data_IF_920308007241
#
_entry.id   IF_920308007241
#
_cell.length_a   1.000
_cell.length_b   1.000
_cell.length_c   1.000
_cell.angle_alpha   90.00
_cell.angle_beta   90.00
_cell.angle_gamma   90.00
#
_symmetry.space_group_name_H-M   'P 1'
#
loop_
_entity.id
_entity.type
_entity.pdbx_description
1 polymer ?
#
# COMPACT_ATOMS: atom_id res chain seq x y z
N UNK A 1 9.11 15.42 59.69
CA UNK A 1 10.39 15.68 58.56
C UNK A 1 10.55 14.01 58.13
N UNK A 2 11.03 13.91 56.35
CA UNK A 2 10.67 12.67 55.94
C UNK A 2 11.89 11.97 55.44
N UNK A 3 11.65 10.77 55.39
CA UNK A 3 12.69 10.48 53.68
C UNK A 3 12.94 9.15 54.01
N UNK A 4 12.29 7.91 54.07
CA UNK A 4 12.62 6.73 53.68
C UNK A 4 11.61 6.24 52.13
N UNK A 5 11.56 7.01 51.34
CA UNK A 5 11.15 6.25 50.31
C UNK A 5 12.23 5.08 49.69
N UNK A 6 11.86 4.02 50.03
CA UNK A 6 12.63 3.01 49.47
C UNK A 6 12.55 3.19 47.93
N UNK A 7 13.53 3.42 47.20
CA UNK A 7 13.91 3.57 46.18
C UNK A 7 13.63 1.81 45.78
N UNK A 8 12.39 1.98 44.97
CA UNK A 8 11.54 1.00 43.67
C UNK A 8 12.30 1.48 42.54
N UNK A 9 13.53 1.37 42.64
CA UNK A 9 14.09 0.84 41.17
C UNK A 9 13.65 -0.17 40.48
N UNK A 10 12.50 0.20 39.91
CA UNK A 10 11.68 -0.65 38.86
C UNK A 10 13.07 -0.52 38.06
N UNK A 11 14.34 -1.75 37.72
CA UNK A 11 14.79 -2.23 36.76
C UNK A 11 13.68 -2.31 36.14
N UNK A 12 13.07 -1.35 35.33
CA UNK A 12 12.54 -1.37 33.88
C UNK A 12 13.54 -2.35 32.97
N UNK A 13 13.51 -3.83 32.85
CA UNK A 13 13.99 -4.69 31.63
C UNK A 13 13.35 -3.94 30.43
N UNK A 14 14.44 -3.28 30.00
CA UNK A 14 14.15 -2.91 28.38
C UNK A 14 13.14 -3.72 27.93
N UNK A 15 12.25 -3.46 27.49
CA UNK A 15 10.49 -4.70 26.58
C UNK A 15 11.76 -4.91 25.62
N UNK A 16 11.73 -6.08 25.37
CA UNK A 16 12.56 -7.24 25.13
C UNK A 16 11.46 -6.95 23.59
N UNK A 17 12.02 -6.99 22.37
CA UNK A 17 11.65 -6.69 21.26
C UNK A 17 11.48 -8.02 20.46
N UNK A 18 10.68 -8.31 19.43
CA UNK A 18 10.56 -9.91 18.63
C UNK A 18 11.08 -9.43 17.52
N UNK A 19 11.78 -10.52 16.81
CA UNK A 19 12.38 -10.60 15.83
C UNK A 19 11.14 -11.82 15.30
N UNK A 20 10.42 -11.58 13.91
CA UNK A 20 9.60 -12.53 13.42
C UNK A 20 10.25 -12.70 11.64
N UNK A 21 11.34 -14.14 11.27
CA UNK A 21 11.23 -14.26 10.16
C UNK A 21 10.40 -15.23 9.53
N UNK A 22 9.34 -14.97 8.53
CA UNK A 22 8.31 -15.72 8.07
C UNK A 22 8.59 -15.75 6.21
N UNK A 23 7.79 -16.20 5.65
CA UNK A 23 7.46 -16.24 3.88
C UNK A 23 5.98 -16.62 3.78
N UNK A 24 6.00 -15.29 2.98
CA UNK A 24 4.31 -15.10 2.62
C UNK A 24 4.29 -14.33 1.62
N UNK A 25 3.83 -14.84 0.23
CA UNK A 25 3.58 -13.81 -0.79
C UNK A 25 2.84 -12.29 -0.08
N UNK A 26 3.68 -11.09 -1.08
CA UNK A 26 3.46 -9.73 -0.54
C UNK A 26 1.65 -9.61 -1.03
N UNK A 27 0.98 -10.06 -0.91
CA UNK A 27 -0.14 -10.20 -1.58
C UNK A 27 -0.78 -10.53 -0.13
N UNK A 28 -0.64 -11.62 0.44
CA UNK A 28 -0.98 -12.11 1.74
C UNK A 28 -0.63 -11.46 2.67
N UNK A 29 0.38 -10.97 2.88
CA UNK A 29 1.61 -10.38 3.92
C UNK A 29 0.83 -8.96 4.07
N UNK A 30 0.26 -8.48 3.02
CA UNK A 30 -0.23 -7.17 2.68
C UNK A 30 -1.44 -6.80 3.74
N UNK A 31 -2.39 -7.98 3.18
CA UNK A 31 -3.85 -7.84 3.48
C UNK A 31 -4.16 -8.54 4.84
N UNK A 32 -2.99 -9.54 5.20
CA UNK A 32 -3.62 -10.38 6.68
C UNK A 32 -2.58 -10.28 7.63
N UNK A 33 -1.18 -10.76 7.31
CA UNK A 33 -0.50 -11.09 8.75
C UNK A 33 -0.05 -9.60 9.35
N UNK A 34 0.59 -8.83 8.27
CA UNK A 34 0.91 -6.95 8.74
C UNK A 34 -0.04 -6.52 9.53
N UNK A 35 -1.34 -6.30 9.15
CA UNK A 35 -2.38 -5.55 9.83
C UNK A 35 -2.57 -6.68 11.21
N UNK A 36 -2.25 -7.61 11.20
CA UNK A 36 -2.87 -8.62 12.45
C UNK A 36 -1.94 -8.26 13.30
N UNK A 37 -0.17 -8.38 12.92
CA UNK A 37 0.98 -7.59 14.23
C UNK A 37 0.52 -6.29 14.75
N UNK A 38 0.26 -5.61 13.61
CA UNK A 38 -0.01 -4.30 13.92
C UNK A 38 -0.85 -3.85 15.29
N UNK A 39 -2.23 -4.47 14.76
CA UNK A 39 -3.56 -4.84 15.78
C UNK A 39 -2.86 -5.34 17.22
N UNK A 40 -2.40 -6.38 17.08
CA UNK A 40 -1.77 -6.99 18.60
C UNK A 40 -0.66 -5.76 19.07
N UNK A 41 0.14 -5.51 18.73
CA UNK A 41 0.94 -4.00 19.07
C UNK A 41 -0.06 -2.98 19.40
N UNK A 42 -0.48 -2.28 18.45
CA UNK A 42 -1.55 -1.35 19.23
C UNK A 42 -2.25 -1.64 20.45
N UNK A 43 -2.93 -2.76 21.21
CA UNK A 43 -3.65 -3.27 21.54
C UNK A 43 -2.71 -3.99 23.21
N UNK A 44 -1.38 -4.19 22.70
CA UNK A 44 -0.58 -4.68 23.86
C UNK A 44 -0.60 -5.91 24.20
N UNK A 45 -1.11 -6.92 22.97
CA UNK A 45 -1.38 -8.05 23.09
C UNK A 45 -0.04 -8.84 22.74
N UNK A 46 0.61 -7.91 21.77
CA UNK A 46 2.06 -8.61 21.57
C UNK A 46 3.48 -7.33 21.74
N UNK A 47 4.61 -7.77 22.07
CA UNK A 47 5.76 -6.94 21.88
C UNK A 47 6.23 -6.28 21.02
N UNK A 48 6.79 -5.12 21.05
CA UNK A 48 7.74 -4.23 19.73
C UNK A 48 7.92 -5.48 18.90
N UNK A 49 7.42 -5.42 17.83
CA UNK A 49 8.19 -6.63 16.83
C UNK A 49 8.68 -6.01 15.42
N UNK A 50 9.60 -6.58 15.51
CA UNK A 50 10.20 -6.59 13.80
C UNK A 50 9.54 -7.56 13.29
N UNK A 51 9.56 -7.45 11.83
CA UNK A 51 9.26 -8.82 11.06
C UNK A 51 9.72 -8.59 9.51
N UNK A 52 10.38 -9.72 9.12
CA UNK A 52 11.14 -9.59 8.12
C UNK A 52 10.25 -10.89 7.07
N UNK A 53 9.66 -10.44 6.25
CA UNK A 53 8.83 -11.01 5.29
C UNK A 53 9.56 -11.60 4.30
N UNK A 54 9.89 -12.83 3.93
CA UNK A 54 10.40 -13.04 2.55
C UNK A 54 9.47 -13.78 1.55
N UNK A 55 9.22 -13.45 0.24
CA UNK A 55 8.49 -13.23 -0.37
C UNK A 55 8.34 -14.74 -0.99
N UNK A 56 7.40 -15.49 -1.40
CA UNK A 56 7.74 -17.23 -1.41
C UNK A 56 6.97 -17.15 -2.58
N UNK A 57 6.12 -16.08 -3.37
CA UNK A 57 5.67 -15.92 -4.62
C UNK A 57 5.37 -14.90 -5.37
N UNK A 58 5.55 -14.88 -6.36
CA UNK A 58 5.31 -13.45 -7.55
C UNK A 58 3.92 -12.55 -7.03
N UNK A 59 3.96 -11.63 -6.75
CA UNK A 59 1.94 -11.25 -5.92
C UNK A 59 2.44 -9.66 -6.44
N UNK A 60 0.69 -9.46 -6.95
CA UNK A 60 0.27 -7.97 -6.82
C UNK A 60 -0.96 -7.72 -5.59
N UNK A 61 -0.28 -6.46 -5.19
CA UNK A 61 -1.65 -5.87 -4.85
C UNK A 61 -2.11 -4.49 -5.41
N UNK A 62 -3.31 -4.79 -5.65
CA UNK A 62 -3.75 -3.46 -6.68
C UNK A 62 -4.75 -2.58 -5.16
N UNK A 63 -4.83 -1.38 -5.19
CA UNK A 63 -5.20 -0.20 -4.35
C UNK A 63 -6.93 -0.29 -4.09
N UNK A 64 -7.22 0.30 -3.08
CA UNK A 64 -8.80 0.41 -2.40
C UNK A 64 -9.48 0.60 -3.51
N UNK A 65 -8.97 1.57 -4.55
CA UNK A 65 -9.84 2.22 -5.14
C UNK A 65 -9.54 1.95 -6.60
N UNK A 66 -8.90 0.85 -7.26
CA UNK A 66 -8.59 0.13 -8.35
C UNK A 66 -9.53 -0.75 -8.69
N UNK A 67 -9.95 -1.38 -10.07
CA UNK A 67 -10.45 -2.56 -10.09
C UNK A 67 -9.49 -3.71 -10.93
N UNK A 68 -9.70 -4.84 -10.56
CA UNK A 68 -8.77 -5.55 -10.51
C UNK A 68 -8.83 -5.86 -12.51
N UNK A 69 -10.15 -5.72 -12.69
CA UNK A 69 -10.47 -5.72 -14.26
C UNK A 69 -9.77 -5.11 -15.34
N UNK A 70 -9.57 -3.33 -14.60
CA UNK A 70 -9.27 -2.48 -15.55
C UNK A 70 -7.46 -2.28 -15.23
N UNK A 71 -6.97 -2.65 -13.79
CA UNK A 71 -5.71 -2.86 -13.78
C UNK A 71 -4.68 -4.11 -14.15
N UNK A 72 -5.59 -5.35 -14.14
CA UNK A 72 -4.80 -6.62 -13.75
C UNK A 72 -5.01 -7.24 -15.27
N UNK A 73 -4.48 -8.08 -16.37
CA UNK A 73 -4.48 -9.48 -16.57
C UNK A 73 -4.48 -10.60 -16.18
N UNK A 74 -5.27 -10.91 -15.64
CA UNK A 74 -6.09 -12.02 -14.78
C UNK A 74 -5.87 -13.32 -15.02
N UNK A 75 -6.24 -13.24 -16.26
CA UNK A 75 -5.95 -14.81 -17.05
C UNK A 75 -4.34 -14.73 -17.06
N UNK A 76 -3.66 -13.90 -17.33
CA UNK A 76 -1.77 -14.03 -16.90
C UNK A 76 -1.68 -14.23 -15.71
N UNK A 77 -2.17 -13.37 -14.75
CA UNK A 77 -1.76 -13.53 -13.26
C UNK A 77 -1.95 -15.00 -12.71
N UNK A 78 -3.20 -15.59 -13.11
CA UNK A 78 -3.73 -16.99 -12.71
C UNK A 78 -2.69 -18.18 -13.60
N UNK A 79 -2.61 -17.64 -14.63
CA UNK A 79 -1.71 -18.62 -15.33
C UNK A 79 -0.27 -18.73 -15.31
N UNK A 80 0.70 -17.93 -14.53
CA UNK A 80 1.76 -17.55 -14.28
C UNK A 80 1.93 -17.73 -12.37
N UNK A 81 1.05 -18.05 -12.24
CA UNK A 81 0.49 -18.48 -10.84
C UNK A 81 1.20 -16.88 -9.89
N UNK A 82 0.93 -15.95 -10.46
CA UNK A 82 1.20 -14.65 -9.79
C UNK A 82 0.39 -14.62 -9.05
N UNK A 83 -0.03 -14.16 -7.03
CA UNK A 83 -1.18 -14.12 -6.52
C UNK A 83 -1.61 -12.31 -6.63
N UNK A 84 -3.22 -12.09 -6.10
CA UNK A 84 -3.17 -11.19 -5.99
C UNK A 84 -4.33 -10.74 -5.30
N UNK A 85 -4.60 -8.91 -4.83
CA UNK A 85 -5.49 -8.70 -3.88
C UNK A 85 -5.91 -7.67 -4.06
N UNK A 86 -6.91 -7.22 -3.24
CA UNK A 86 -7.25 -5.97 -2.98
C UNK A 86 -6.76 -5.41 -1.80
N UNK A 87 -5.63 -4.48 -1.43
CA UNK A 87 -5.39 -3.54 -0.44
C UNK A 87 -6.23 -2.44 0.74
N UNK A 88 -6.43 -2.36 1.70
CA UNK A 88 -6.84 -1.29 2.50
C UNK A 88 -6.72 0.21 1.68
N UNK A 89 -5.55 0.27 0.89
CA UNK A 89 -4.82 1.44 1.16
C UNK A 89 -5.04 1.86 -0.22
N UNK A 90 -4.56 3.41 -0.63
CA UNK A 90 -4.84 4.19 -1.96
C UNK A 90 -3.48 3.67 -3.03
N UNK A 91 -2.97 4.91 -4.00
CA UNK A 91 -2.32 4.03 -4.67
C UNK A 91 -2.58 3.02 -5.60
N UNK A 92 -1.40 2.71 -6.38
CA UNK A 92 -1.66 2.05 -7.88
C UNK A 92 -1.00 0.36 -7.13
N UNK A 93 -1.47 -0.64 -8.39
CA UNK A 93 -0.91 -1.58 -8.46
C UNK A 93 0.80 -2.14 -8.07
N UNK A 94 1.15 -2.58 -7.42
CA UNK A 94 2.31 -2.65 -6.78
C UNK A 94 2.76 -4.38 -7.57
N UNK A 95 3.96 -4.59 -7.88
CA UNK A 95 3.93 -6.20 -8.22
C UNK A 95 5.72 -6.02 -7.68
N UNK A 96 5.13 -7.40 -6.92
CA UNK A 96 6.51 -7.76 -5.99
C UNK A 96 6.86 -9.22 -6.51
N UNK A 97 8.17 -9.55 -7.00
CA UNK A 97 8.80 -10.93 -7.41
C UNK A 97 9.36 -11.61 -6.11
N UNK A 98 9.09 -12.94 -6.23
CA UNK A 98 9.49 -14.12 -5.24
C UNK A 98 10.75 -13.97 -5.09
N UNK A 99 11.24 -14.01 -3.74
CA UNK A 99 12.36 -13.93 -3.12
C UNK A 99 12.91 -12.37 -2.64
N UNK A 100 12.78 -11.23 -2.89
CA UNK A 100 12.39 -9.77 -2.03
C UNK A 100 11.58 -10.24 -0.95
N UNK A 101 12.03 -9.28 0.05
CA UNK A 101 11.55 -9.09 1.09
C UNK A 101 10.94 -7.57 1.24
N UNK A 102 9.73 -7.57 2.32
CA UNK A 102 9.21 -6.99 3.46
C UNK A 102 9.88 -6.74 4.60
N UNK A 103 10.33 -5.86 5.23
CA UNK A 103 11.25 -5.81 6.72
C UNK A 103 9.84 -4.66 7.02
N UNK A 104 9.08 -4.96 8.57
CA UNK A 104 8.39 -3.96 8.85
C UNK A 104 8.61 -4.08 10.71
N UNK A 105 8.88 -2.49 11.17
CA UNK A 105 8.80 -2.46 12.32
C UNK A 105 7.56 -1.69 12.91
N UNK A 106 6.98 -2.56 14.16
CA UNK A 106 5.61 -2.32 15.22
C UNK A 106 6.19 -1.96 16.26
N UNK A 107 6.47 -0.27 16.46
CA UNK A 107 6.70 -0.32 17.92
C UNK A 107 6.54 0.90 18.51
N UNK A 108 5.94 0.43 19.44
CA UNK A 108 5.52 1.62 20.17
C UNK A 108 6.41 2.97 20.59
N UNK A 109 5.47 4.14 20.54
CA UNK A 109 6.74 5.41 19.68
C UNK A 109 6.45 5.67 21.61
N UNK A 110 6.21 5.45 22.74
CA UNK A 110 6.25 5.52 24.11
C UNK A 110 8.02 5.00 24.17
N UNK A 111 8.34 4.07 23.83
CA UNK A 111 9.62 3.53 23.69
C UNK A 111 11.30 4.76 23.65
N UNK A 112 11.64 5.30 24.65
CA UNK A 112 12.63 6.38 24.47
C UNK A 112 13.17 6.43 23.20
N UNK A 113 13.44 5.73 22.35
CA UNK A 113 14.58 5.65 21.22
C UNK A 113 13.57 5.68 20.16
N UNK A 114 12.31 5.79 19.98
CA UNK A 114 11.22 5.97 18.97
C UNK A 114 11.08 6.84 18.37
N UNK A 115 11.18 7.64 17.58
CA UNK A 115 10.67 9.21 17.37
C UNK A 115 9.60 8.91 17.16
N UNK A 116 8.71 10.13 17.61
CA UNK A 116 7.27 10.54 17.57
C UNK A 116 6.97 11.27 16.23
N UNK A 117 7.69 11.49 15.59
CA UNK A 117 7.32 11.80 14.17
C UNK A 117 8.18 11.34 12.49
N UNK A 118 7.15 11.70 11.94
CA UNK A 118 7.43 11.04 10.58
C UNK A 118 9.16 11.90 10.20
N UNK A 119 8.66 13.25 10.56
CA UNK A 119 10.33 13.94 10.45
C UNK A 119 11.45 13.18 11.05
N UNK A 120 11.33 12.93 11.83
CA UNK A 120 12.38 12.09 12.50
C UNK A 120 13.06 10.96 12.87
N UNK A 121 11.68 9.85 12.51
CA UNK A 121 11.77 8.58 11.54
C UNK A 121 12.61 8.04 10.39
N UNK A 122 12.24 9.10 9.59
CA UNK A 122 12.99 8.60 8.69
C UNK A 122 13.94 9.15 8.65
N UNK A 123 15.21 10.12 8.58
CA UNK A 123 15.96 10.82 8.92
C UNK A 123 17.10 9.40 9.69
N UNK A 124 16.80 9.00 10.83
CA UNK A 124 17.28 8.39 12.16
C UNK A 124 17.58 6.84 11.07
N UNK A 125 16.60 6.23 10.85
CA UNK A 125 15.68 4.74 10.82
C UNK A 125 17.04 5.08 9.63
N UNK A 126 16.46 5.17 8.53
CA UNK A 126 16.83 5.28 7.16
C UNK A 126 18.53 5.06 7.08
N UNK A 127 19.40 6.14 7.76
CA UNK A 127 20.11 6.48 8.08
C UNK A 127 21.06 5.41 8.62
N UNK A 128 20.71 4.45 9.43
CA UNK A 128 21.13 3.47 9.98
C UNK A 128 20.81 2.54 9.58
N UNK A 129 19.89 2.14 8.67
CA UNK A 129 19.47 1.17 7.51
C UNK A 129 20.65 1.35 6.41
N UNK A 130 20.91 2.25 5.88
CA UNK A 130 22.23 2.36 4.60
C UNK A 130 23.26 2.39 5.55
N UNK A 131 23.75 2.31 6.56
CA UNK A 131 24.94 2.27 7.26
C UNK A 131 25.43 0.50 7.21
N UNK A 132 23.89 0.14 8.02
CA UNK A 132 23.65 -1.25 7.93
C UNK A 132 23.92 -2.19 6.57
N UNK A 133 23.40 -2.02 5.45
CA UNK A 133 23.88 -2.29 4.28
C UNK A 133 24.96 -1.87 3.58
N UNK A 134 25.83 -1.15 3.94
CA UNK A 134 27.44 -0.42 3.38
C UNK A 134 28.02 -1.53 4.15
N UNK A 135 28.00 -1.87 5.18
CA UNK A 135 29.00 -2.75 6.52
C UNK A 135 28.79 -4.17 6.11
N UNK A 136 27.31 -4.68 5.94
CA UNK A 136 27.35 -5.55 5.38
C UNK A 136 27.45 -6.40 3.92
N UNK A 137 27.13 -5.84 3.06
CA UNK A 137 27.31 -5.95 1.62
C UNK A 137 28.22 -5.35 1.14
N UNK A 138 29.44 -4.46 1.40
CA UNK A 138 30.37 -3.63 0.75
C UNK A 138 30.06 -2.60 -0.14
N UNK A 139 28.39 -2.14 -0.16
CA UNK A 139 28.63 -0.90 -1.21
C UNK A 139 27.81 0.14 -0.54
N UNK A 140 27.89 1.43 -1.44
CA UNK A 140 27.96 2.65 -0.81
C UNK A 140 26.08 3.20 -0.49
N UNK A 141 25.62 2.29 0.47
CA UNK A 141 24.30 2.83 0.27
C UNK A 141 23.81 3.98 1.14
N UNK A 142 23.03 4.98 0.76
CA UNK A 142 22.70 6.57 1.73
C UNK A 142 21.22 6.42 1.40
N UNK A 143 20.76 6.54 2.65
CA UNK A 143 19.91 7.58 2.46
C UNK A 143 19.33 8.51 1.56
N UNK A 144 18.19 8.55 1.41
CA UNK A 144 17.78 9.93 -0.05
C UNK A 144 16.30 10.51 0.56
N UNK A 145 16.42 11.43 0.60
CA UNK A 145 15.09 12.25 1.55
C UNK A 145 14.09 12.07 0.35
N UNK A 146 12.84 11.73 1.06
CA UNK A 146 12.12 11.63 1.68
C UNK A 146 12.09 10.09 2.99
N UNK A 147 11.95 9.58 1.80
CA UNK A 147 11.57 8.29 2.62
C UNK A 147 12.41 6.89 1.61
N UNK A 148 13.82 7.11 1.28
CA UNK A 148 14.17 5.61 0.14
C UNK A 148 15.57 5.87 0.72
N UNK A 149 16.13 4.44 1.05
CA UNK A 149 17.69 4.02 0.74
C UNK A 149 18.12 4.26 -1.23
N UNK A 150 19.14 4.43 -1.38
CA UNK A 150 19.92 4.22 -2.74
C UNK A 150 20.95 3.93 -2.46
N UNK A 151 21.80 3.21 -4.04
CA UNK A 151 22.95 3.55 -3.88
C UNK A 151 23.39 4.09 -5.80
N UNK A 152 24.05 5.63 -5.34
CA UNK A 152 24.33 6.00 -6.55
C UNK A 152 23.40 6.68 -7.78
N UNK A 153 22.17 7.04 -6.61
CA UNK A 153 20.37 7.42 -7.09
C UNK A 153 19.95 6.59 -7.17
N UNK A 154 20.21 5.02 -7.40
CA UNK A 154 19.11 4.02 -7.49
C UNK A 154 18.36 3.63 -6.31
N UNK A 155 16.98 4.04 -6.33
CA UNK A 155 16.33 3.45 -5.13
C UNK A 155 16.72 1.49 -5.00
N UNK A 156 17.09 1.66 -3.89
CA UNK A 156 17.41 0.12 -3.48
C UNK A 156 15.93 -0.31 -2.22
N UNK A 157 16.12 0.21 -1.38
CA UNK A 157 14.39 0.28 0.00
C UNK A 157 13.92 1.51 -0.45
N UNK A 158 12.58 1.17 -1.16
CA UNK A 158 11.33 2.01 -0.99
C UNK A 158 10.88 2.15 0.63
N UNK A 159 10.58 2.88 1.56
CA UNK A 159 9.69 2.99 2.41
C UNK A 159 8.76 3.89 2.80
N UNK A 160 7.43 3.38 3.76
CA UNK A 160 6.68 4.08 4.10
C UNK A 160 6.62 3.91 5.63
N UNK A 161 5.97 5.35 6.29
CA UNK A 161 5.51 4.85 7.39
C UNK A 161 4.44 5.65 8.09
N UNK A 162 3.86 5.29 8.74
CA UNK A 162 2.14 5.19 9.67
C UNK A 162 2.90 5.52 11.37
N UNK A 163 2.38 6.35 11.38
CA UNK A 163 2.36 6.81 13.23
C UNK A 163 0.80 6.81 13.39
N UNK A 164 0.17 5.86 14.36
CA UNK A 164 -1.10 5.86 14.73
C UNK A 164 -1.37 5.21 15.95
N UNK A 165 -2.66 5.79 16.80
CA UNK A 165 -2.87 4.84 18.05
C UNK A 165 -1.40 4.44 18.69
N UNK A 166 -0.30 5.31 19.02
CA UNK A 166 0.72 5.19 19.89
C UNK A 166 2.18 4.09 19.50
N UNK A 167 1.87 3.59 18.04
CA UNK A 167 2.38 2.77 17.36
C UNK A 167 2.82 3.35 16.20
N UNK A 168 4.57 3.01 15.82
CA UNK A 168 4.92 3.45 14.69
C UNK A 168 4.92 2.51 13.72
N UNK A 169 4.44 2.41 12.32
CA UNK A 169 4.59 0.88 11.87
C UNK A 169 5.45 1.60 10.02
N UNK A 170 6.72 1.07 10.33
CA UNK A 170 7.90 1.76 9.46
C UNK A 170 8.22 0.48 8.79
N UNK A 171 7.53 0.13 6.99
CA UNK A 171 7.62 -0.70 6.06
C UNK A 171 8.73 -0.09 5.28
N UNK A 172 9.95 -1.35 5.05
CA UNK A 172 10.56 -1.46 4.27
C UNK A 172 10.64 -2.48 3.07
N UNK A 173 10.79 -1.58 1.92
CA UNK A 173 10.63 -2.87 0.38
C UNK A 173 11.86 -2.91 0.15
N UNK A 174 12.38 -4.40 1.19
CA UNK A 174 13.85 -4.50 0.44
C UNK A 174 13.94 -5.46 -0.80
N UNK A 175 14.60 -4.82 -2.27
CA UNK A 175 14.48 -4.87 -3.33
C UNK A 175 15.85 -6.27 -3.20
N UNK A 176 15.62 -7.71 -3.26
CA UNK A 176 16.66 -8.63 -3.09
C UNK A 176 17.34 -8.88 -4.44
N UNK A 177 16.37 -8.60 -5.35
CA UNK A 177 16.52 -9.53 -6.78
C UNK A 177 15.90 -8.43 -7.45
N UNK A 178 16.36 -8.64 -8.46
CA UNK A 178 15.99 -7.38 -10.04
C UNK A 178 14.85 -8.22 -10.61
N UNK A 179 13.91 -7.03 -10.47
CA UNK A 179 12.09 -7.36 -10.52
C UNK A 179 12.19 -7.77 -12.31
N UNK A 180 11.40 -8.73 -12.85
CA UNK A 180 11.17 -9.14 -13.94
C UNK A 180 9.89 -8.06 -14.07
N UNK A 181 10.57 -7.33 -15.11
CA UNK A 181 9.48 -6.14 -15.70
C UNK A 181 9.14 -6.48 -16.92
N UNK A 182 9.22 -7.49 -17.39
CA UNK A 182 8.49 -8.05 -18.71
C UNK A 182 7.41 -8.62 -17.87
N UNK A 183 7.08 -10.01 -17.05
CA UNK A 183 6.01 -10.14 -15.74
C UNK A 183 5.32 -9.05 -15.84
N UNK A 184 5.65 -7.94 -14.84
CA UNK A 184 5.12 -7.29 -14.21
C UNK A 184 4.35 -6.01 -15.29
N UNK A 185 4.88 -6.10 -16.47
CA UNK A 185 4.48 -5.30 -17.71
C UNK A 185 3.11 -6.39 -17.93
N UNK A 186 3.52 -7.42 -18.15
CA UNK A 186 2.02 -8.53 -19.01
C UNK A 186 1.13 -8.67 -17.82
N UNK A 187 1.87 -8.75 -16.71
CA UNK A 187 0.52 -8.53 -15.52
C UNK A 187 0.33 -7.81 -15.04
N UNK A 188 0.44 -6.05 -15.51
CA UNK A 188 0.03 -4.99 -15.26
C UNK A 188 -0.11 -3.75 -16.79
N UNK A 189 -1.23 -4.27 -17.55
CA UNK A 189 -1.02 -3.56 -18.51
C UNK A 189 -1.74 -1.83 -18.17
N UNK A 190 -0.53 -1.21 -19.10
CA UNK A 190 -0.39 0.03 -18.73
C UNK A 190 -1.54 0.71 -19.40
N UNK A 191 -2.43 2.10 -18.97
CA UNK A 191 -3.07 2.61 -19.73
C UNK A 191 -2.76 3.39 -21.11
N UNK A 192 -3.03 3.66 -22.30
CA UNK A 192 -1.97 3.98 -23.47
C UNK A 192 -1.98 5.43 -22.64
N UNK A 193 -2.97 6.56 -21.57
CA UNK A 193 -2.45 7.59 -21.24
C UNK A 193 -1.34 7.78 -20.34
N UNK A 194 -1.03 6.69 -19.93
CA UNK A 194 0.32 6.02 -18.97
C UNK A 194 1.55 5.90 -19.60
N UNK A 195 1.10 5.14 -20.91
CA UNK A 195 2.43 4.79 -21.63
C UNK A 195 3.24 5.94 -22.44
N UNK A 196 2.19 7.13 -22.66
CA UNK A 196 3.05 8.23 -23.20
C UNK A 196 4.15 8.81 -22.55
N UNK A 197 4.19 8.95 -21.18
CA UNK A 197 4.83 9.46 -20.26
C UNK A 197 5.95 8.29 -20.39
N UNK A 198 6.26 7.21 -20.37
CA UNK A 198 6.73 6.01 -19.50
C UNK A 198 8.10 5.94 -20.66
N UNK A 199 7.66 5.95 -22.19
CA UNK A 199 8.74 5.70 -23.20
C UNK A 199 10.21 6.98 -22.99
N UNK A 200 10.04 7.36 -21.87
CA UNK A 200 11.02 7.76 -21.30
C UNK A 200 11.88 8.09 -20.28
N UNK A 201 11.43 6.55 -19.50
CA UNK A 201 12.45 6.62 -18.44
C UNK A 201 12.14 5.21 -18.01
N UNK A 202 13.39 4.19 -18.07
CA UNK A 202 13.61 2.78 -18.47
C UNK A 202 13.41 2.44 -16.43
N UNK A 203 12.82 1.49 -16.43
CA UNK A 203 12.75 1.47 -14.74
C UNK A 203 14.22 0.59 -13.90
N UNK A 204 14.92 0.29 -14.87
CA UNK A 204 16.31 -0.41 -14.77
C UNK A 204 17.07 1.00 -14.37
N UNK A 205 16.70 2.43 -14.77
CA UNK A 205 17.77 3.03 -14.60
C UNK A 205 17.22 3.80 -12.86
N UNK A 206 15.92 3.81 -12.66
CA UNK A 206 15.54 4.43 -11.27
C UNK A 206 15.86 2.98 -10.03
N UNK A 207 15.92 2.11 -9.92
CA UNK A 207 15.73 1.19 -9.63
C UNK A 207 17.15 -0.18 -9.64
N UNK A 208 17.40 -0.38 -8.03
CA UNK A 208 18.56 -1.56 -8.06
C UNK A 208 18.01 -2.21 -6.62
N UNK A 209 18.89 -3.92 -6.68
CA UNK A 209 18.91 -4.48 -5.92
C UNK A 209 20.29 -4.92 -5.33
N UNK A 210 19.65 -5.98 -3.49
CA UNK A 210 20.77 -6.01 -3.28
C UNK A 210 21.79 -6.74 -3.98
N UNK A 211 21.62 -8.15 -4.32
CA UNK A 211 22.45 -9.00 -5.43
C UNK A 211 23.20 -8.31 -6.44
N UNK A 212 22.81 -7.41 -7.50
CA UNK A 212 23.24 -6.22 -8.37
C UNK A 212 24.37 -5.44 -7.59
N UNK A 213 24.30 -5.06 -6.64
CA UNK A 213 25.17 -4.25 -5.65
C UNK A 213 26.36 -5.05 -4.99
N UNK A 214 25.71 -5.84 -4.38
CA UNK A 214 26.37 -6.44 -3.69
C UNK A 214 27.56 -7.62 -4.48
N UNK A 215 27.04 -7.86 -6.03
CA UNK A 215 27.76 -8.42 -6.85
C UNK A 215 27.50 -10.30 -6.66
N UNK A 216 26.67 -10.70 -5.26
CA UNK A 216 26.22 -11.93 -5.36
C UNK A 216 24.95 -12.53 -4.58
N UNK A 217 24.90 -13.64 -4.91
CA UNK A 217 23.43 -13.60 -4.31
C UNK A 217 23.06 -13.79 -2.48
N UNK A 218 21.99 -13.26 -2.30
CA UNK A 218 21.40 -12.89 -0.64
C UNK A 218 20.79 -14.39 0.07
N UNK A 219 21.45 -14.46 0.63
CA UNK A 219 20.19 -15.53 1.53
C UNK A 219 19.41 -15.30 2.37
N UNK A 220 18.66 -16.10 2.80
CA UNK A 220 17.48 -15.53 4.10
C UNK A 220 18.44 -15.03 5.30
N UNK A 221 18.95 -15.83 5.46
CA UNK A 221 20.11 -16.16 7.04
C UNK A 221 20.87 -14.26 6.47
N UNK A 222 21.46 -13.99 5.40
CA UNK A 222 22.07 -12.73 5.04
C UNK A 222 20.96 -11.24 5.54
N UNK A 223 19.67 -11.70 5.01
CA UNK A 223 18.52 -11.00 5.50
C UNK A 223 18.12 -10.94 6.92
N UNK A 224 18.47 -11.79 7.49
CA UNK A 224 17.79 -12.05 8.94
C UNK A 224 19.30 -11.19 9.90
N UNK A 225 20.77 -11.44 9.48
CA UNK A 225 21.81 -10.63 9.74
C UNK A 225 21.35 -8.95 9.54
N UNK A 226 21.17 -8.75 8.46
CA UNK A 226 20.71 -7.13 8.31
C UNK A 226 19.88 -6.49 9.26
N UNK A 227 18.44 -7.64 9.15
CA UNK A 227 17.21 -7.11 10.06
C UNK A 227 17.81 -6.85 11.62
N UNK A 228 18.57 -7.74 12.06
CA UNK A 228 19.70 -8.09 13.23
C UNK A 228 20.08 -6.34 14.04
N UNK A 229 20.90 -6.33 12.21
CA UNK A 229 22.11 -5.01 12.74
C UNK A 229 21.42 -3.72 12.26
N UNK A 230 20.38 -3.73 11.52
CA UNK A 230 19.09 -2.83 11.17
C UNK A 230 18.91 -2.12 13.02
N UNK A 231 18.27 -2.96 13.25
CA UNK A 231 17.97 -2.29 14.43
C UNK A 231 18.62 -2.13 15.67
N UNK A 232 19.78 -2.57 15.79
CA UNK A 232 20.78 -2.44 16.69
C UNK A 232 21.80 -1.20 16.68
N UNK A 233 21.80 -0.92 15.03
CA UNK A 233 21.98 1.05 14.71
C UNK A 233 21.51 1.84 14.79
N UNK A 234 19.79 1.28 14.44
CA UNK A 234 18.57 2.49 14.85
C UNK A 234 18.51 2.50 16.51
N UNK A 235 18.29 1.53 17.50
CA UNK A 235 18.17 1.66 18.63
C UNK A 235 19.06 1.00 19.41
N UNK A 236 19.59 1.95 20.82
CA UNK A 236 20.25 1.72 21.52
C UNK A 236 19.72 0.49 22.78
N UNK A 237 20.55 -0.38 23.02
CA UNK A 237 20.20 -1.40 24.19
C UNK A 237 19.05 -2.38 23.48
N UNK A 238 18.59 -2.06 22.78
CA UNK A 238 17.57 -3.11 22.35
C UNK A 238 18.36 -4.37 22.19
N UNK A 239 17.33 -5.70 22.71
CA UNK A 239 17.69 -6.85 22.26
C UNK A 239 16.36 -7.33 21.83
N UNK A 240 17.09 -7.99 20.29
CA UNK A 240 15.69 -8.89 19.79
C UNK A 240 15.78 -10.19 19.65
N UNK A 241 14.90 -10.84 20.23
CA UNK A 241 14.82 -12.45 20.54
C UNK A 241 13.85 -13.13 19.02
N UNK A 242 14.13 -14.11 18.33
CA UNK A 242 13.14 -14.58 17.75
C UNK A 242 11.95 -14.93 18.03
N UNK A 243 10.73 -15.06 17.51
CA UNK A 243 9.67 -15.39 18.40
C UNK A 243 8.69 -15.81 16.60
N UNK A 244 7.50 -16.67 16.77
CA UNK A 244 6.67 -16.61 16.26
C UNK A 244 5.34 -15.67 16.30
N UNK A 245 4.29 -15.54 15.59
CA UNK A 245 2.91 -15.26 15.49
C UNK A 245 2.69 -15.75 16.99
N UNK A 246 1.86 -15.26 17.53
CA UNK A 246 0.90 -15.52 18.99
C UNK A 246 -0.17 -16.30 18.32
N UNK A 247 -0.67 -16.59 19.09
CA UNK A 247 -2.16 -17.40 19.06
C UNK A 247 -3.23 -15.91 18.90
N UNK A 248 -3.24 -14.79 19.65
CA UNK A 248 -3.89 -13.55 19.26
C UNK A 248 -3.82 -12.92 17.89
N UNK A 249 -2.70 -13.15 17.55
CA UNK A 249 -1.79 -12.65 16.04
C UNK A 249 -2.41 -13.32 14.94
N UNK A 250 -2.47 -15.15 15.13
CA UNK A 250 -2.90 -16.01 14.21
C UNK A 250 -4.96 -15.64 13.97
N UNK A 251 -5.32 -15.20 14.67
CA UNK A 251 -6.86 -14.83 15.31
C UNK A 251 -7.04 -13.96 14.32
N UNK A 252 -6.03 -12.83 14.46
CA UNK A 252 -6.82 -12.00 13.94
C UNK A 252 -6.28 -11.69 12.56
N UNK A 253 -5.24 -12.59 12.27
CA UNK A 253 -4.60 -12.55 10.31
C UNK A 253 -5.93 -13.18 10.08
N UNK A 254 -6.40 -14.53 10.35
CA UNK A 254 -7.71 -14.97 9.89
C UNK A 254 -8.95 -13.77 10.07
N UNK A 255 -9.15 -13.43 10.89
CA UNK A 255 -10.37 -11.91 10.78
C UNK A 255 -9.74 -11.52 9.08
N UNK A 256 -8.81 -10.67 9.39
CA UNK A 256 -8.43 -9.83 8.05
C UNK A 256 -8.77 -10.68 6.86
N UNK A 257 -7.61 -12.19 6.76
CA UNK A 257 -7.91 -12.78 5.65
C UNK A 257 -9.73 -12.94 4.84
N UNK A 258 -10.81 -13.12 6.07
CA UNK A 258 -12.03 -13.45 5.79
C UNK A 258 -12.43 -12.08 5.44
N UNK A 259 -11.86 -10.99 5.89
CA UNK A 259 -12.54 -9.57 5.57
C UNK A 259 -11.95 -9.31 3.94
N UNK A 260 -10.73 -9.40 3.74
CA UNK A 260 -10.00 -9.08 2.51
C UNK A 260 -9.79 -10.09 1.65
N UNK A 261 -9.76 -10.88 1.56
CA UNK A 261 -9.38 -12.73 1.01
C UNK A 261 -10.63 -13.17 0.16
N UNK A 262 -11.78 -12.46 -0.50
CA UNK A 262 -12.60 -12.82 -0.83
C UNK A 262 -12.96 -11.90 -2.31
N UNK A 263 -14.00 -12.64 -3.01
CA UNK A 263 -14.35 -11.93 -4.63
C UNK A 263 -15.11 -10.62 -4.11
N UNK A 264 -15.66 -10.89 -3.44
CA UNK A 264 -16.40 -9.49 -3.06
C UNK A 264 -15.75 -8.16 -2.73
N UNK A 265 -14.70 -8.46 -2.12
CA UNK A 265 -13.65 -7.33 -1.75
C UNK A 265 -12.76 -7.08 -2.83
N UNK A 266 -12.43 -8.31 -3.54
CA UNK A 266 -11.66 -8.31 -4.74
C UNK A 266 -11.89 -7.21 -5.76
N UNK A 267 -13.19 -7.66 -5.54
CA UNK A 267 -14.14 -7.43 -7.43
C UNK A 267 -15.25 -6.26 -6.40
N UNK A 268 -14.78 -5.91 -5.41
CA UNK A 268 -15.59 -4.55 -5.30
C UNK A 268 -16.09 -3.27 -5.50
N UNK A 269 -15.13 -2.84 -6.64
CA UNK A 269 -15.04 -2.17 -7.42
C UNK A 269 -15.23 -2.31 -9.02
N UNK A 270 -15.49 -3.71 -9.16
CA UNK A 270 -15.92 -3.83 -10.60
C UNK A 270 -17.54 -4.15 -10.15
N UNK A 271 -17.97 -3.63 -12.54
CA UNK A 271 -18.79 -3.33 -12.32
C UNK A 271 -20.32 -4.91 -12.18
N UNK A 272 -19.21 -6.01 -12.11
CA UNK A 272 -20.21 -7.36 -11.78
C UNK A 272 -20.60 -7.55 -10.24
N UNK A 273 -20.06 -6.61 -9.35
CA UNK A 273 -20.17 -6.72 -8.18
C UNK A 273 -21.45 -5.70 -7.92
N UNK A 274 -21.08 -4.15 -8.81
CA UNK A 274 -21.65 -2.92 -8.07
C UNK A 274 -23.42 -2.76 -8.93
N UNK A 275 -23.07 -3.36 -10.30
CA UNK A 275 -24.49 -2.78 -10.27
C UNK A 275 -24.82 -3.45 -12.20
N UNK A 276 -24.36 -4.32 -12.30
CA UNK A 276 -24.62 -5.11 -13.73
C UNK A 276 -25.74 -6.09 -14.00
N UNK A 277 -25.71 -6.82 -12.61
CA UNK A 277 -27.02 -7.47 -12.25
C UNK A 277 -28.37 -6.47 -12.08
N UNK A 278 -28.41 -5.65 -11.86
CA UNK A 278 -29.52 -4.64 -11.77
C UNK A 278 -29.83 -3.84 -12.78
N UNK A 279 -28.93 -4.12 -14.00
CA UNK A 279 -29.28 -3.17 -15.39
C UNK A 279 -30.20 -4.07 -16.10
N UNK A 280 -31.58 -2.59 -16.72
CA UNK A 280 -32.14 -3.59 -17.42
C UNK A 280 -32.17 -3.05 -18.87
N UNK A 281 -32.48 -3.73 -19.86
CA UNK A 281 -33.19 -3.09 -20.95
C UNK A 281 -32.87 -1.69 -21.68
N UNK A 282 -32.49 -0.53 -22.21
CA UNK A 282 -32.43 0.40 -22.25
C UNK A 282 -32.20 1.37 -21.15
N UNK A 283 -31.44 0.94 -20.09
CA UNK A 283 -30.07 1.59 -19.54
C UNK A 283 -29.32 1.84 -20.10
N UNK A 284 -28.23 2.90 -20.12
CA UNK A 284 -27.24 3.10 -20.91
C UNK A 284 -25.47 3.13 -19.66
N UNK A 285 -25.12 2.92 -20.31
CA UNK A 285 -23.50 2.87 -18.98
C UNK A 285 -22.76 3.60 -20.22
N UNK A 286 -21.38 4.25 -19.58
CA UNK A 286 -20.61 5.44 -20.15
C UNK A 286 -18.96 5.41 -19.34
N UNK A 287 -18.37 5.48 -19.59
CA UNK A 287 -16.69 5.51 -18.94
C UNK A 287 -15.77 6.88 -19.62
N UNK A 288 -15.56 7.24 -18.61
CA UNK A 288 -14.22 8.14 -19.04
C UNK A 288 -13.17 8.46 -17.98
N UNK A 289 -12.16 8.82 -18.73
CA UNK A 289 -10.70 8.44 -18.12
C UNK A 289 -9.79 9.97 -18.38
N UNK A 290 -9.19 10.04 -17.05
CA UNK A 290 -8.90 11.53 -16.80
C UNK A 290 -7.74 10.87 -15.47
N UNK A 291 -6.14 11.84 -16.74
CA UNK A 291 -5.25 11.75 -15.46
C UNK A 291 -5.10 12.97 -14.93
N UNK A 292 -5.12 12.94 -13.44
CA UNK A 292 -4.76 14.34 -12.86
C UNK A 292 -3.61 14.10 -12.31
N UNK A 293 -2.85 15.04 -11.18
CA UNK A 293 -1.19 14.97 -11.23
C UNK A 293 -1.15 13.81 -9.19
N UNK A 294 -2.12 13.71 -9.39
CA UNK A 294 -2.54 12.56 -8.16
C UNK A 294 -2.64 10.90 -8.38
N UNK A 295 -3.24 11.10 -9.55
CA UNK A 295 -3.35 9.30 -10.22
C UNK A 295 -4.08 9.88 -11.36
N UNK A 296 -4.64 8.51 -12.02
CA UNK A 296 -5.35 8.21 -13.26
C UNK A 296 -6.98 7.95 -12.41
N UNK A 297 -7.99 8.65 -13.26
CA UNK A 297 -9.26 8.58 -12.70
C UNK A 297 -9.94 7.62 -13.90
N UNK A 298 -10.71 6.71 -13.20
CA UNK A 298 -11.74 6.40 -14.33
C UNK A 298 -13.46 6.41 -13.64
N UNK A 299 -14.02 6.89 -14.26
CA UNK A 299 -15.47 7.40 -14.02
C UNK A 299 -16.46 6.23 -15.02
N UNK A 300 -17.04 5.67 -14.26
CA UNK A 300 -18.23 5.29 -14.90
C UNK A 300 -20.03 5.59 -14.47
N UNK A 301 -20.32 5.62 -15.57
CA UNK A 301 -21.85 6.34 -15.35
C UNK A 301 -23.00 5.64 -15.90
N UNK A 302 -23.52 4.61 -14.62
CA UNK A 302 -24.55 3.65 -15.58
C UNK A 302 -26.10 4.45 -15.35
N UNK A 303 -26.56 4.58 -16.11
CA UNK A 303 -27.94 5.55 -16.17
C UNK A 303 -29.34 5.26 -16.49
N UNK A 304 -30.20 5.45 -15.87
CA UNK A 304 -31.83 5.20 -15.98
C UNK A 304 -32.58 5.88 -16.30
N UNK A 305 -34.02 6.31 -17.09
CA UNK A 305 -34.37 7.13 -17.98
C UNK A 305 -33.47 8.43 -17.10
N UNK A 306 -32.82 8.68 -17.87
CA UNK A 306 -32.46 9.66 -18.42
C UNK A 306 -31.51 10.50 -16.55
N UNK A 307 -31.25 9.50 -15.61
CA UNK A 307 -30.83 9.55 -13.96
C UNK A 307 -29.25 8.46 -13.90
N UNK A 308 -28.76 9.34 -13.50
CA UNK A 308 -27.79 8.16 -12.62
C UNK A 308 -28.21 7.68 -11.82
N UNK A 309 -28.48 6.39 -12.18
CA UNK A 309 -28.40 4.74 -11.12
C UNK A 309 -27.45 4.30 -10.00
N UNK A 310 -26.63 4.49 -10.99
CA UNK A 310 -25.00 3.77 -10.36
C UNK A 310 -23.67 4.92 -10.96
N UNK A 311 -22.73 5.45 -10.09
CA UNK A 311 -21.96 5.57 -10.72
C UNK A 311 -20.41 4.96 -9.68
N UNK A 312 -19.29 4.95 -10.15
CA UNK A 312 -18.31 4.06 -9.98
C UNK A 312 -17.03 5.36 -10.14
N UNK A 313 -16.05 5.89 -8.86
CA UNK A 313 -15.14 6.34 -9.27
C UNK A 313 -13.72 5.15 -8.70
N UNK A 314 -12.81 4.80 -9.81
CA UNK A 314 -11.99 4.08 -9.82
C UNK A 314 -10.53 4.62 -9.89
N UNK A 315 -9.30 4.05 -9.57
CA UNK A 315 -8.33 4.78 -9.76
C UNK A 315 -7.34 4.77 -8.55
N UNK A 316 -5.85 5.10 -8.95
CA UNK A 316 -4.49 5.02 -8.42
C UNK A 316 -4.61 6.40 -7.34
N UNK A 317 -5.03 7.01 -6.54
CA UNK A 317 -4.95 8.21 -5.62
C UNK A 317 -5.41 8.14 -4.16
N UNK A 318 -5.03 8.86 -3.63
CA UNK A 318 -5.48 8.88 -2.35
C UNK A 318 -6.25 9.80 -1.43
N UNK A 319 -7.48 9.57 -1.53
CA UNK A 319 -8.91 10.68 -0.99
C UNK A 319 -8.23 9.84 0.76
N UNK A 320 -8.55 11.07 1.68
CA UNK A 320 -8.91 11.23 2.53
C UNK A 320 -10.30 11.77 3.01
N UNK A 321 -11.54 11.03 4.04
CA UNK A 321 -11.07 9.60 4.36
C UNK A 321 -11.46 8.80 2.90
N UNK A 322 -10.59 7.49 3.13
CA UNK A 322 -11.07 6.22 1.70
C UNK A 322 -12.25 6.46 1.54
N UNK A 323 -13.45 6.47 2.40
CA UNK A 323 -14.83 6.46 2.40
C UNK A 323 -15.69 7.39 1.25
N UNK A 324 -14.37 8.53 1.33
CA UNK A 324 -14.94 9.63 0.79
C UNK A 324 -15.09 9.44 -0.66
N UNK A 325 -14.47 8.20 -1.71
CA UNK A 325 -15.00 7.87 -2.54
C UNK A 325 -16.61 7.04 -3.14
N UNK A 326 -16.63 6.70 -1.92
CA UNK A 326 -18.19 5.52 -1.68
C UNK A 326 -19.35 6.56 -1.63
N UNK A 327 -18.75 7.87 -0.61
CA UNK A 327 -19.71 8.80 -0.27
C UNK A 327 -20.21 9.71 -1.54
N UNK A 328 -18.84 10.18 -2.47
CA UNK A 328 -19.02 10.60 -3.90
C UNK A 328 -19.53 9.98 -5.00
N UNK A 329 -19.62 8.53 -5.03
CA UNK A 329 -20.85 7.38 -5.86
C UNK A 329 -21.87 7.91 -5.65
N UNK A 330 -22.44 7.79 -4.15
CA UNK A 330 -23.66 7.57 -3.43
C UNK A 330 -24.33 9.34 -4.02
N UNK A 331 -23.65 10.44 -3.89
CA UNK A 331 -23.87 11.47 -3.80
C UNK A 331 -24.72 11.92 -5.09
N UNK A 332 -23.92 10.97 -6.21
CA UNK A 332 -24.63 10.75 -7.67
C UNK A 332 -25.30 10.09 -8.23
N UNK A 333 -25.71 9.39 -7.17
CA UNK A 333 -26.99 8.74 -7.17
C UNK A 333 -28.28 9.38 -7.10
N UNK A 334 -29.38 9.66 -8.69
CA UNK A 334 -30.26 10.27 -8.69
C UNK A 334 -30.32 11.64 -9.31
N UNK A 335 -28.99 12.16 -9.45
CA UNK A 335 -28.89 13.12 -10.18
C UNK A 335 -29.00 13.30 -11.77
N UNK A 336 -29.37 14.11 -12.49
CA UNK A 336 -29.45 14.03 -13.86
C UNK A 336 -28.47 13.98 -14.93
N UNK A 337 -28.55 13.31 -15.71
CA UNK A 337 -27.12 12.64 -16.09
C UNK A 337 -27.16 13.52 -17.28
N UNK A 338 -26.73 14.96 -17.11
CA UNK A 338 -26.70 15.87 -17.68
C UNK A 338 -24.83 16.75 -16.89
N UNK A 339 -24.03 17.42 -17.98
CA UNK A 339 -23.03 17.69 -17.45
C UNK A 339 -23.21 18.70 -16.23
N UNK A 340 -24.29 19.64 -16.21
CA UNK A 340 -24.47 20.27 -15.32
C UNK A 340 -24.84 20.07 -13.86
N UNK A 341 -26.03 18.64 -14.12
CA UNK A 341 -26.51 18.48 -13.01
C UNK A 341 -25.41 17.74 -11.94
N UNK A 342 -24.28 16.96 -12.83
CA UNK A 342 -23.12 16.10 -12.09
C UNK A 342 -22.40 17.20 -11.56
N UNK A 343 -22.13 17.86 -12.42
CA UNK A 343 -20.66 19.32 -12.11
C UNK A 343 -21.51 19.88 -10.36
N UNK A 344 -22.95 20.26 -10.19
CA UNK A 344 -23.32 20.81 -9.26
C UNK A 344 -23.02 19.86 -8.08
N UNK A 345 -23.50 18.65 -8.24
CA UNK A 345 -23.15 17.31 -7.33
C UNK A 345 -22.00 17.02 -7.17
N UNK A 346 -21.00 17.11 -7.75
CA UNK A 346 -19.30 17.11 -7.31
C UNK A 346 -18.54 18.29 -6.93
N UNK A 347 -19.43 19.37 -7.26
CA UNK A 347 -18.83 20.58 -6.43
C UNK A 347 -19.40 20.63 -4.87
N UNK A 348 -20.40 20.53 -4.85
CA UNK A 348 -21.22 20.53 -3.47
C UNK A 348 -20.43 19.70 -2.23
N UNK A 349 -20.09 17.99 -3.13
CA UNK A 349 -19.43 17.34 -2.11
C UNK A 349 -17.85 17.74 -1.94
N UNK A 350 -16.91 18.11 -3.28
CA UNK A 350 -15.97 18.37 -2.60
C UNK A 350 -16.06 20.15 -2.01
N UNK A 351 -16.87 20.40 -1.60
CA UNK A 351 -16.71 21.88 -0.64
C UNK A 351 -16.94 21.51 0.53
N UNK A 352 -16.75 20.54 0.65
CA UNK A 352 -17.09 19.41 2.35
C UNK A 352 -15.74 19.53 3.15
N UNK A 353 -15.65 20.20 4.26
CA UNK A 353 -14.40 19.99 4.87
C UNK A 353 -14.03 18.56 5.27
N UNK A 354 -14.67 17.20 5.19
CA UNK A 354 -14.29 16.52 6.19
C UNK A 354 -14.15 15.41 4.30
N UNK A 355 -13.65 16.03 3.37
CA UNK A 355 -13.31 15.53 2.21
C UNK A 355 -11.95 16.00 1.49
N UNK A 356 -10.73 15.67 1.45
CA UNK A 356 -9.54 15.71 0.52
C UNK A 356 -9.34 14.79 -0.58
N UNK A 357 -9.79 14.75 -1.44
CA UNK A 357 -9.09 14.16 -2.50
C UNK A 357 -7.28 14.68 -2.77
N UNK A 358 -6.37 13.90 -2.63
CA UNK A 358 -4.78 14.63 -2.67
C UNK A 358 -4.33 14.85 -4.12
N UNK A 359 -4.14 15.97 -4.47
CA UNK A 359 -3.85 16.24 -6.28
C UNK A 359 -5.09 15.72 -7.17
N UNK A 360 -6.10 15.64 -6.79
CA UNK A 360 -7.04 15.17 -7.65
C UNK A 360 -8.23 16.57 -7.53
N UNK A 361 -8.54 18.11 -8.41
CA UNK A 361 -9.31 18.24 -8.66
C UNK A 361 -10.78 18.46 -9.20
N UNK A 362 -11.63 19.21 -8.49
CA UNK A 362 -12.95 19.05 -9.62
C UNK A 362 -13.16 19.25 -11.05
N UNK A 363 -11.98 19.74 -11.44
CA UNK A 363 -11.93 19.68 -12.35
C UNK A 363 -11.17 18.69 -13.48
N UNK A 364 -10.49 17.65 -12.34
CA UNK A 364 -10.29 16.34 -13.37
C UNK A 364 -11.51 15.50 -13.16
N UNK A 365 -12.05 15.39 -11.55
CA UNK A 365 -13.52 14.93 -11.66
C UNK A 365 -14.16 14.93 -12.65
N UNK A 366 -14.50 16.18 -13.07
CA UNK A 366 -15.78 16.59 -14.27
C UNK A 366 -14.96 16.36 -15.80
N UNK A 367 -13.55 15.79 -15.73
CA UNK A 367 -13.31 15.77 -17.56
C UNK A 367 -13.55 14.11 -17.29
N UNK A 368 -13.28 13.69 -15.95
CA UNK A 368 -13.60 12.13 -15.96
C UNK A 368 -15.00 11.85 -16.58
N UNK A 369 -16.11 12.46 -15.37
CA UNK A 369 -17.50 12.50 -15.50
C UNK A 369 -18.37 12.73 -16.85
N UNK A 370 -17.70 13.74 -17.19
CA UNK A 370 -17.93 14.18 -18.90
C UNK A 370 -17.88 13.60 -19.85
N UNK A 371 -16.37 12.87 -19.89
CA UNK A 371 -16.30 11.58 -20.99
C UNK A 371 -17.27 10.43 -20.70
N UNK A 372 -17.98 9.97 -19.42
CA UNK A 372 -18.48 9.18 -19.28
C UNK A 372 -19.68 9.72 -19.62
N UNK A 373 -20.31 10.65 -19.29
CA UNK A 373 -21.96 11.17 -19.80
C UNK A 373 -21.73 11.20 -21.59
N UNK A 374 -20.50 11.51 -22.07
CA UNK A 374 -20.68 11.86 -23.59
C UNK A 374 -20.49 10.36 -24.10
N UNK A 375 -19.97 9.54 -24.09
CA UNK A 375 -19.69 8.09 -24.36
C UNK A 375 -20.85 6.82 -23.53
N UNK A 376 -22.03 7.24 -23.44
CA UNK A 376 -23.23 6.56 -23.05
C UNK A 376 -23.07 5.49 -23.93
N UNK A 377 -23.91 4.07 -23.53
CA UNK A 377 -23.76 2.89 -24.70
C UNK A 377 -25.15 2.21 -24.32
N UNK A 378 -26.19 2.02 -24.84
CA UNK A 378 -27.06 1.01 -24.74
C UNK A 378 -26.45 -0.15 -23.87
N UNK A 379 -27.46 -0.94 -23.26
CA UNK A 379 -27.15 -1.79 -22.88
C UNK A 379 -28.15 -2.97 -23.12
N UNK A 380 -27.92 -3.45 -24.22
CA UNK A 380 -28.84 -4.65 -25.30
C UNK A 380 -29.45 -5.73 -24.26
#
# INVERSE_FOLDING_TARGET
>A
MPGHEELRENIMSDPMWRLIVDKNSYADFSVSVSPAVERAVVNGDAPPTIFLNIFDQDSITIGVNEDPEQVLDLTFCRDNNIDFRRRVNGGGAIYTGTGSAFMVYFVPTSHPDVPETTAEAFPKILTAFAETLTEQFGFPARYRPLNDVQVEGRKLVPTSLKIENGVMTFRFVVNVKEMNTEIAGAAMPMPPEKVQDKVHKDLQSRFTCLEREAGYAISAEDLEQMARAAVAHAFSGTKLEFGVLTDVERRYAEEFRAEYDNDGWLFGKSECNRFRSDMKAGDTVGYGREKAVGGMLWATLAVRDGKVFHAILNGDWHPRPIDAVGWLEDALVGVDATEDAVCDAVTSFMGRDDVEFASVEIANLMAAFGKALAAQKLVG
#
